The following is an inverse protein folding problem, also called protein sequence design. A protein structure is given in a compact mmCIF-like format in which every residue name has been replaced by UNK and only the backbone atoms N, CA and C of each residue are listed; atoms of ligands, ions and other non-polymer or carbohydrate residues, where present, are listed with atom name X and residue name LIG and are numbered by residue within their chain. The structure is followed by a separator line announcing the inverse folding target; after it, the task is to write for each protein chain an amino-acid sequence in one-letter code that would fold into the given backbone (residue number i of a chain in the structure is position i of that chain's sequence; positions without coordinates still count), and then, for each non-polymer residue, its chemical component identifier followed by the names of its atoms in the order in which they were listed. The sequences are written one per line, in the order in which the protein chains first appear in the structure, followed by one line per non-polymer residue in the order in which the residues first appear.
data_IF_981623415040
#
_entry.id   IF_981623415040
#
_cell.length_a   1.000
_cell.length_b   1.000
_cell.length_c   1.000
_cell.angle_alpha   90.00
_cell.angle_beta   90.00
_cell.angle_gamma   90.00
#
_symmetry.space_group_name_H-M   'P 1'
#
loop_
_entity.id
_entity.type
_entity.pdbx_description
1 polymer ?
#
# COMPACT_ATOMS: atom_id res chain seq x y z
N UNK A 1 -2.85 -17.22 -2.41
CA UNK A 1 -2.34 -15.44 -1.59
C UNK A 1 -3.79 -15.20 -0.93
N UNK A 2 -3.68 -14.97 0.59
CA UNK A 2 -4.26 -14.89 1.50
C UNK A 2 -4.86 -13.29 1.14
N UNK A 3 -5.43 -13.11 1.13
CA UNK A 3 -5.92 -11.44 1.13
C UNK A 3 -6.55 -11.55 2.56
N UNK A 4 -6.03 -10.33 3.66
CA UNK A 4 -6.40 -10.48 4.63
C UNK A 4 -7.34 -8.92 5.17
N UNK A 5 -8.19 -9.04 5.96
CA UNK A 5 -8.95 -7.76 6.25
C UNK A 5 -7.68 -7.01 6.49
N UNK A 6 -7.43 -6.06 6.10
CA UNK A 6 -6.61 -4.98 6.76
C UNK A 6 -5.55 -4.78 5.55
N UNK A 7 -5.66 -5.32 4.25
CA UNK A 7 -4.85 -5.39 2.48
C UNK A 7 -5.61 -3.91 2.43
N UNK A 8 -4.90 -3.58 1.84
CA UNK A 8 -4.90 -1.96 0.77
C UNK A 8 -4.34 -2.40 -0.88
N UNK A 9 -4.70 -1.95 -1.62
CA UNK A 9 -3.91 -1.71 -2.76
C UNK A 9 -3.97 -0.34 -3.17
N UNK A 10 -2.81 0.47 -3.50
CA UNK A 10 -2.62 1.60 -4.14
C UNK A 10 -1.73 1.58 -5.08
N UNK A 11 -2.53 2.80 -6.02
CA UNK A 11 -2.11 2.89 -7.30
C UNK A 11 -0.59 4.48 -7.02
N UNK A 12 0.36 4.29 -7.13
CA UNK A 12 1.40 5.31 -6.36
C UNK A 12 2.38 5.54 -8.19
N UNK A 13 2.20 6.80 -7.90
CA UNK A 13 3.53 7.29 -9.19
C UNK A 13 4.84 7.64 -8.18
N UNK A 14 5.73 6.92 -9.08
CA UNK A 14 7.10 6.76 -8.35
C UNK A 14 7.49 5.48 -8.09
N UNK A 15 8.90 5.33 -7.88
CA UNK A 15 9.43 4.19 -7.23
C UNK A 15 10.36 3.68 -6.51
N UNK A 16 8.99 3.56 -4.98
CA UNK A 16 9.70 3.48 -3.76
C UNK A 16 10.20 2.12 -3.99
N UNK A 17 11.48 1.64 -3.15
CA UNK A 17 12.25 1.00 -2.81
C UNK A 17 11.44 0.09 -1.72
N UNK A 18 11.30 -1.25 -2.55
CA UNK A 18 10.25 -2.28 -0.87
C UNK A 18 11.19 -2.24 0.26
N UNK A 19 11.90 -2.21 0.38
CA UNK A 19 12.70 -2.18 2.01
C UNK A 19 12.71 -0.44 2.11
N UNK A 20 12.06 0.23 1.85
CA UNK A 20 11.67 1.48 2.19
C UNK A 20 9.71 1.28 2.56
N UNK A 21 9.35 0.53 1.93
CA UNK A 21 8.23 0.45 2.34
C UNK A 21 7.96 -0.50 3.40
N UNK A 22 8.82 -1.68 3.60
CA UNK A 22 8.65 -2.14 4.86
C UNK A 22 8.82 -1.62 5.79
N UNK A 23 10.02 -0.98 6.03
CA UNK A 23 10.51 0.14 7.19
C UNK A 23 9.51 1.14 7.61
N UNK A 24 8.43 1.44 6.90
CA UNK A 24 7.18 2.54 7.33
C UNK A 24 6.47 2.10 8.41
N UNK A 25 6.39 2.89 9.69
CA UNK A 25 5.42 2.58 10.40
C UNK A 25 4.25 2.29 10.11
N UNK A 26 3.39 1.01 10.51
CA UNK A 26 2.36 0.02 10.69
C UNK A 26 2.08 -0.55 9.30
N UNK A 27 3.18 -0.65 8.45
CA UNK A 27 3.51 -1.80 7.62
C UNK A 27 3.97 -3.07 8.02
N UNK A 28 3.05 -4.18 7.92
CA UNK A 28 3.41 -5.42 8.43
C UNK A 28 3.93 -6.10 7.18
N UNK A 29 3.30 -5.74 5.99
CA UNK A 29 4.00 -6.54 4.69
C UNK A 29 3.71 -5.58 3.62
N UNK A 30 4.75 -5.47 2.50
CA UNK A 30 4.51 -4.52 1.36
C UNK A 30 4.86 -5.58 -0.11
N UNK A 31 4.04 -5.49 -1.19
CA UNK A 31 4.61 -5.90 -2.03
C UNK A 31 3.88 -5.06 -3.39
N UNK A 32 5.21 -4.82 -4.38
CA UNK A 32 5.08 -3.91 -5.44
C UNK A 32 4.29 -4.67 -6.62
N UNK A 33 3.22 -4.60 -7.01
CA UNK A 33 2.82 -4.92 -8.52
C UNK A 33 3.08 -4.49 -9.72
N UNK A 34 3.46 -4.49 -10.79
CA UNK A 34 3.31 -4.24 -12.24
C UNK A 34 4.14 -2.39 -12.09
N UNK A 35 5.36 -2.04 -11.81
CA UNK A 35 6.32 -1.25 -12.86
C UNK A 35 5.60 -0.73 -13.95
N UNK A 36 4.52 -0.06 -14.35
CA UNK A 36 4.37 0.59 -15.41
C UNK A 36 5.58 1.74 -16.12
N UNK A 37 6.14 1.47 -17.28
CA UNK A 37 7.53 1.87 -17.68
C UNK A 37 7.67 3.67 -17.40
N UNK A 38 6.07 4.24 -16.86
CA UNK A 38 6.26 5.83 -16.98
C UNK A 38 6.03 6.15 -15.14
N UNK A 39 6.26 4.79 -14.63
CA UNK A 39 6.83 5.52 -13.08
C UNK A 39 5.15 5.04 -12.11
N UNK A 40 4.42 4.47 -13.07
CA UNK A 40 3.03 3.94 -12.36
C UNK A 40 2.90 2.91 -11.32
N UNK A 41 3.40 2.39 -9.86
CA UNK A 41 3.22 1.06 -9.28
C UNK A 41 1.61 0.47 -9.00
N UNK A 42 1.30 -0.14 -8.25
CA UNK A 42 0.42 -0.63 -8.12
C UNK A 42 0.98 -1.35 -6.54
N UNK A 43 1.12 -0.83 -5.40
CA UNK A 43 1.47 -1.07 -4.46
C UNK A 43 0.75 -1.80 -3.05
N UNK A 44 0.85 -3.01 -2.97
CA UNK A 44 -0.14 -3.80 -2.07
C UNK A 44 0.56 -3.59 -1.08
N UNK A 45 -0.28 -3.16 0.24
CA UNK A 45 0.20 -3.19 1.74
C UNK A 45 -0.43 -3.89 2.75
N UNK A 46 0.09 -4.94 3.27
CA UNK A 46 -1.25 -5.07 5.05
C UNK A 46 -0.62 -3.98 5.75
N UNK A 47 -1.72 -3.28 6.46
CA UNK A 47 -1.65 -2.70 7.07
C UNK A 47 -1.36 -3.42 8.77
N UNK A 48 -1.31 -2.72 9.85
CA UNK A 48 -1.64 -2.80 11.58
C UNK A 48 -2.92 -2.45 11.86
N UNK A 49 -3.81 -2.96 13.04
CA UNK A 49 -5.30 -2.47 12.83
C UNK A 49 -4.72 -0.94 13.21
N UNK A 50 -4.44 -0.60 14.08
CA UNK A 50 -4.53 0.60 14.55
C UNK A 50 -4.04 1.65 13.01
N UNK A 51 -3.73 1.30 11.96
CA UNK A 51 -3.47 1.67 10.36
C UNK A 51 -4.36 1.90 9.62
N UNK A 52 -5.03 3.33 9.17
CA UNK A 52 -5.60 3.49 8.06
C UNK A 52 -4.83 3.93 6.98
N UNK A 53 -5.82 3.62 5.82
CA UNK A 53 -5.57 4.41 4.89
C UNK A 53 -4.83 5.94 4.60
N UNK A 54 -5.53 6.68 5.07
CA UNK A 54 -4.93 8.02 5.25
C UNK A 54 -3.96 8.81 5.72
N UNK A 55 -3.64 7.43 7.47
CA UNK A 55 -2.27 7.96 7.56
C UNK A 55 -1.46 7.04 6.66
N UNK A 56 -1.44 5.90 6.33
CA UNK A 56 -0.14 5.37 5.03
C UNK A 56 -0.53 6.46 3.92
N UNK A 57 -1.28 6.54 3.38
CA UNK A 57 -1.25 7.85 1.89
C UNK A 57 0.32 8.76 2.87
N UNK A 58 -0.16 9.65 3.85
CA UNK A 58 0.29 11.04 4.28
C UNK A 58 2.13 10.40 4.46
N UNK A 59 2.26 9.16 5.02
CA UNK A 59 4.06 8.46 5.32
C UNK A 59 4.27 8.59 3.70
N UNK A 60 3.43 7.66 2.85
CA UNK A 60 4.16 7.54 1.48
C UNK A 60 4.38 9.10 0.46
N UNK A 61 3.55 9.87 0.68
CA UNK A 61 3.74 10.94 0.24
C UNK A 61 4.96 12.20 0.97
N UNK A 62 5.26 11.88 2.39
CA UNK A 62 6.30 12.31 2.91
C UNK A 62 7.70 11.69 2.50
N UNK A 63 7.45 10.79 1.49
CA UNK A 63 8.33 9.57 1.18
C UNK A 63 8.96 10.04 0.06
N UNK A 64 8.02 10.88 -1.14
CA UNK A 64 7.96 11.25 -2.11
C UNK A 64 7.25 10.79 -3.17
N UNK A 65 6.21 9.70 -2.88
CA UNK A 65 5.63 8.72 -3.17
C UNK A 65 4.09 9.38 -3.17
N UNK A 66 3.37 9.44 -4.51
CA UNK A 66 2.37 9.75 -4.84
C UNK A 66 1.59 8.81 -5.26
N UNK A 67 0.29 9.25 -4.49
CA UNK A 67 -1.07 8.41 -4.28
C UNK A 67 -1.93 8.75 -5.28
N UNK A 68 -2.25 8.05 -5.86
CA UNK A 68 -3.55 8.31 -6.84
C UNK A 68 -4.52 8.12 -6.66
N UNK A 69 -4.56 6.55 -6.00
CA UNK A 69 -6.11 5.90 -5.84
C UNK A 69 -5.41 4.59 -5.04
N UNK A 70 -6.66 4.17 -4.07
CA UNK A 70 -6.74 3.42 -3.43
C UNK A 70 -7.78 2.69 -3.15
N UNK A 71 -7.65 1.54 -3.08
CA UNK A 71 -8.72 0.57 -2.64
C UNK A 71 -8.42 -0.20 -2.12
N UNK A 72 -9.06 -0.36 -0.35
CA UNK A 72 -8.73 -1.75 0.99
C UNK A 72 -9.79 -3.00 0.79
N UNK A 73 -8.93 -4.02 0.22
CA UNK A 73 -9.70 -5.09 0.06
C UNK A 73 -11.12 -5.30 1.67
N UNK A 74 -11.84 -5.22 0.80
CA UNK A 74 -13.32 -5.61 1.93
C UNK A 74 -13.27 -7.02 1.58
N UNK A 75 -12.89 -6.99 2.91
CA UNK A 75 -13.09 -9.03 3.25
C UNK A 75 -14.45 -9.39 3.08
N UNK A 76 -14.27 -10.41 2.39
CA UNK A 76 -15.99 -10.91 2.09
C UNK A 76 -16.22 -11.41 3.49
N UNK A 77 -17.03 -10.46 4.47
CA UNK A 77 -17.39 -11.47 5.59
C UNK A 77 -18.50 -12.71 5.27
N UNK A 78 -17.55 -13.53 5.76
CA UNK A 78 -18.60 -14.90 5.78
C UNK A 78 -19.42 -14.71 6.54
N UNK A 79 -20.94 -14.48 6.28
CA UNK A 79 -22.32 -14.85 6.98
C UNK A 79 -22.25 -15.70 8.26
#
# INVERSE_FOLDING_TARGET
MNINAGDIFLEIIGTPQLSTLESLPGVRCASLYNQARLGDATLHLSLEADWDASKMRSQLEANGVQVLGWKQAKTARAA
#
